data_IF_595237158409
#
_entry.id   IF_595237158409
#
_cell.length_a   1.000
_cell.length_b   1.000
_cell.length_c   1.000
_cell.angle_alpha   90.00
_cell.angle_beta   90.00
_cell.angle_gamma   90.00
#
_symmetry.space_group_name_H-M   'P 1'
#
loop_
_entity.id
_entity.type
_entity.pdbx_description
1 polymer ?
#
# COMPACT_ATOMS: atom_id res chain seq x y z
N UNK A 1 7.18 -20.93 -27.81
CA UNK A 1 6.33 -19.60 -27.90
C UNK A 1 5.93 -19.10 -26.32
N UNK A 2 5.42 -20.17 -25.66
CA UNK A 2 5.55 -19.78 -24.14
C UNK A 2 6.49 -18.94 -23.33
N UNK A 3 8.08 -18.82 -24.21
CA UNK A 3 9.15 -18.04 -23.26
C UNK A 3 8.60 -17.08 -24.15
N UNK A 4 8.59 -16.79 -25.12
CA UNK A 4 8.82 -15.45 -25.81
C UNK A 4 7.81 -14.44 -24.96
N UNK A 5 6.17 -15.51 -25.34
CA UNK A 5 5.51 -14.53 -23.98
C UNK A 5 5.58 -14.06 -22.82
N UNK A 6 6.44 -15.22 -21.80
CA UNK A 6 6.64 -14.31 -20.76
C UNK A 6 7.73 -13.06 -20.78
N UNK A 7 8.76 -13.05 -21.92
CA UNK A 7 9.86 -12.16 -21.82
C UNK A 7 9.11 -11.09 -22.61
N UNK A 8 8.31 -11.10 -23.10
CA UNK A 8 7.43 -9.65 -23.64
C UNK A 8 6.27 -9.23 -22.52
N UNK A 9 6.01 -9.91 -21.43
CA UNK A 9 5.07 -9.54 -20.33
C UNK A 9 6.07 -8.86 -19.62
N UNK A 10 7.86 -9.49 -19.31
CA UNK A 10 8.40 -9.05 -18.77
C UNK A 10 9.19 -7.70 -18.97
N UNK A 11 9.33 -7.66 -20.46
CA UNK A 11 9.81 -6.46 -20.93
C UNK A 11 8.54 -5.31 -20.83
N UNK A 12 7.75 -5.51 -20.93
CA UNK A 12 6.44 -4.61 -20.79
C UNK A 12 6.04 -4.15 -19.45
N UNK A 13 6.53 -4.77 -18.47
CA UNK A 13 6.48 -4.61 -17.23
C UNK A 13 7.16 -3.44 -16.63
N UNK A 14 8.45 -3.88 -17.41
CA UNK A 14 10.03 -2.76 -17.19
C UNK A 14 9.80 -1.53 -17.42
N UNK A 15 9.03 -1.64 -18.98
CA UNK A 15 9.04 -0.47 -19.76
C UNK A 15 7.55 0.37 -19.39
N UNK A 16 6.50 -0.55 -18.57
CA UNK A 16 5.53 0.26 -18.01
C UNK A 16 6.17 1.20 -16.48
N UNK A 17 7.00 0.46 -16.38
CA UNK A 17 7.57 1.10 -14.77
C UNK A 17 9.12 1.62 -15.17
N UNK A 18 9.95 1.67 -15.72
CA UNK A 18 10.66 2.81 -16.38
C UNK A 18 9.90 4.42 -17.30
N UNK A 19 8.46 4.47 -17.83
CA UNK A 19 7.94 5.06 -17.70
C UNK A 19 7.42 5.88 -16.24
N UNK A 20 7.01 5.24 -15.72
CA UNK A 20 6.20 5.27 -14.25
C UNK A 20 7.29 6.41 -13.70
N UNK A 21 8.82 5.80 -13.05
CA UNK A 21 9.75 6.16 -12.88
C UNK A 21 10.29 7.31 -13.20
N UNK A 22 9.74 7.47 -14.45
CA UNK A 22 10.55 8.77 -15.62
C UNK A 22 8.99 9.77 -15.46
N UNK A 23 7.96 9.43 -15.28
CA UNK A 23 7.11 10.26 -14.75
C UNK A 23 6.86 10.96 -13.13
N UNK A 24 7.44 9.84 -12.67
CA UNK A 24 7.97 10.58 -10.96
C UNK A 24 9.01 11.23 -10.96
N UNK A 25 10.02 11.35 -11.94
CA UNK A 25 11.24 12.30 -12.16
C UNK A 25 10.73 13.42 -12.78
N UNK A 26 10.02 13.47 -14.00
CA UNK A 26 9.15 14.55 -14.57
C UNK A 26 8.47 15.31 -13.72
N UNK A 27 7.62 14.90 -12.55
CA UNK A 27 6.51 15.72 -11.51
C UNK A 27 5.27 15.22 -12.14
N UNK A 28 5.14 14.84 -13.31
CA UNK A 28 3.70 13.77 -13.75
C UNK A 28 2.74 13.12 -12.25
N UNK A 29 1.79 13.71 -12.57
CA UNK A 29 0.89 12.90 -11.37
C UNK A 29 0.60 11.84 -11.73
N UNK A 30 0.47 10.52 -10.71
CA UNK A 30 0.11 9.39 -10.51
C UNK A 30 -1.40 9.42 -11.85
N UNK A 31 -1.40 8.34 -12.55
CA UNK A 31 -2.49 8.66 -13.49
C UNK A 31 -2.98 7.03 -12.85
N UNK A 32 -4.71 7.36 -13.39
CA UNK A 32 -5.50 6.20 -13.11
C UNK A 32 -5.23 4.79 -13.33
N UNK A 33 -4.21 5.30 -14.73
CA UNK A 33 -3.73 3.96 -15.46
C UNK A 33 -2.58 3.35 -14.67
N UNK A 34 -1.83 3.87 -14.48
CA UNK A 34 -1.09 3.47 -13.53
C UNK A 34 -0.55 2.55 -12.00
N UNK A 35 -2.19 3.04 -11.48
CA UNK A 35 -2.55 2.51 -10.20
C UNK A 35 -3.25 1.19 -10.88
N UNK A 36 -4.15 1.07 -12.15
CA UNK A 36 -4.63 -0.34 -12.16
C UNK A 36 -3.75 -1.09 -12.74
N UNK A 37 -2.29 -0.76 -13.32
CA UNK A 37 -2.07 -1.59 -14.30
C UNK A 37 -1.43 -2.34 -13.01
N UNK A 38 -0.46 -1.68 -11.98
CA UNK A 38 0.14 -2.20 -10.44
C UNK A 38 -0.32 -3.00 -9.88
N UNK A 39 -2.02 -2.72 -9.91
CA UNK A 39 -3.16 -3.56 -9.32
C UNK A 39 -3.16 -4.81 -9.61
N UNK A 40 -3.20 -4.58 -11.54
CA UNK A 40 -3.25 -5.86 -11.89
C UNK A 40 -1.71 -7.09 -12.31
N UNK A 41 -0.80 -6.69 -11.95
CA UNK A 41 0.80 -7.08 -11.62
C UNK A 41 0.94 -7.99 -10.66
N UNK A 42 -0.08 -6.82 -9.35
CA UNK A 42 0.21 -6.96 -7.84
C UNK A 42 -0.88 -8.61 -7.87
N UNK A 43 -2.06 -8.21 -8.48
CA UNK A 43 -2.78 -9.21 -8.85
C UNK A 43 -2.87 -10.69 -9.23
N UNK A 44 -1.86 -10.41 -10.04
CA UNK A 44 -1.58 -11.57 -10.79
C UNK A 44 -0.35 -12.58 -10.07
N UNK A 45 0.25 -11.44 -9.43
CA UNK A 45 1.92 -12.18 -8.43
C UNK A 45 1.32 -12.88 -7.02
N UNK A 46 -0.29 -12.60 -6.84
CA UNK A 46 -0.43 -12.85 -5.06
C UNK A 46 -1.84 -13.52 -5.33
N UNK A 47 -2.69 -13.63 -6.75
CA UNK A 47 -4.10 -13.97 -6.49
C UNK A 47 -5.06 -13.28 -5.86
N UNK A 48 -4.59 -12.08 -5.19
CA UNK A 48 -5.97 -11.31 -4.77
C UNK A 48 -6.33 -10.26 -5.86
N UNK A 49 -7.83 -10.42 -5.55
CA UNK A 49 -8.55 -10.01 -7.18
C UNK A 49 -7.88 -8.42 -6.75
N UNK A 50 -7.79 -8.20 -8.56
CA UNK A 50 -7.51 -6.79 -8.70
C UNK A 50 -8.53 -5.65 -8.10
N UNK A 51 -9.99 -6.13 -8.21
CA UNK A 51 -11.10 -4.36 -7.80
C UNK A 51 -10.99 -4.64 -6.32
N UNK A 52 -10.82 -5.39 -5.66
CA UNK A 52 -10.58 -5.34 -3.81
C UNK A 52 -9.30 -4.91 -3.60
N UNK A 53 -8.06 -5.18 -4.53
CA UNK A 53 -6.85 -4.21 -4.66
C UNK A 53 -7.23 -2.65 -4.85
N UNK A 54 -7.86 -2.52 -5.47
CA UNK A 54 -8.34 -0.91 -5.89
C UNK A 54 -9.22 -0.08 -5.02
N UNK A 55 -9.83 -0.90 -4.26
CA UNK A 55 -11.23 -0.98 -3.32
C UNK A 55 -10.09 -0.19 -1.87
N UNK A 56 -9.43 -1.18 -1.84
CA UNK A 56 -8.04 -0.96 -0.50
C UNK A 56 -7.29 0.23 -0.95
N UNK A 57 -6.98 0.61 -2.07
CA UNK A 57 -6.32 1.61 -1.93
C UNK A 57 -7.27 3.11 -2.02
N UNK A 58 -8.46 3.02 -2.54
CA UNK A 58 -9.27 3.82 -2.60
C UNK A 58 -9.72 4.23 -0.95
N UNK A 59 -9.87 3.59 0.20
CA UNK A 59 -9.82 3.95 1.14
C UNK A 59 -8.66 4.29 2.18
N UNK A 60 -7.24 3.88 1.58
CA UNK A 60 -6.02 4.43 2.19
C UNK A 60 -5.56 5.34 2.05
N UNK A 61 -5.56 5.66 0.51
CA UNK A 61 -4.55 6.97 -0.50
C UNK A 61 -5.59 7.40 -0.83
N UNK A 62 -7.02 7.17 -1.47
CA UNK A 62 -7.25 7.52 -2.86
C UNK A 62 -6.89 7.35 -4.09
N UNK A 63 -6.61 5.60 -4.58
CA UNK A 63 -5.62 5.56 -5.33
C UNK A 63 -4.09 6.23 -5.17
N UNK A 64 -3.63 6.33 -4.18
CA UNK A 64 -2.23 6.62 -4.13
C UNK A 64 -2.21 8.47 -4.49
N UNK A 65 -2.83 8.76 -4.57
CA UNK A 65 -3.24 10.25 -4.72
C UNK A 65 -2.75 10.60 -3.84
N UNK A 66 -3.12 10.66 -2.22
CA UNK A 66 -2.76 10.66 -0.97
C UNK A 66 -2.18 9.92 -0.09
N UNK A 67 -0.60 9.56 -0.24
CA UNK A 67 0.56 8.87 0.77
C UNK A 67 0.71 9.64 1.88
N UNK A 68 -0.11 10.82 2.45
CA UNK A 68 -0.10 11.57 3.64
C UNK A 68 0.08 13.05 3.68
N UNK A 69 -0.36 14.00 4.85
CA UNK A 69 -0.32 15.17 4.91
C UNK A 69 0.87 15.64 5.63
N UNK A 70 1.81 14.77 6.52
CA UNK A 70 2.79 15.36 7.66
C UNK A 70 4.01 15.28 7.29
N UNK A 71 4.96 15.98 7.49
CA UNK A 71 6.42 15.74 7.33
C UNK A 71 6.62 14.84 8.49
N UNK A 72 7.70 13.87 8.96
CA UNK A 72 8.43 13.02 10.22
C UNK A 72 8.36 14.41 11.74
N UNK A 73 8.91 15.04 11.28
CA UNK A 73 8.77 15.90 12.76
C UNK A 73 7.50 16.59 12.80
N UNK A 74 6.24 16.88 12.33
CA UNK A 74 5.21 17.22 12.26
C UNK A 74 3.96 15.87 12.89
N UNK A 75 4.28 14.95 12.43
CA UNK A 75 3.67 13.78 13.24
C UNK A 75 3.83 13.05 14.33
N UNK A 76 3.14 12.49 15.08
CA UNK A 76 3.54 11.61 16.49
C UNK A 76 3.70 10.21 16.21
N UNK A 77 5.03 9.48 15.42
CA UNK A 77 5.18 8.60 15.03
C UNK A 77 5.52 7.59 16.38
N UNK A 78 4.66 6.42 16.38
CA UNK A 78 5.27 5.55 17.43
C UNK A 78 6.91 5.27 17.87
N UNK A 79 7.24 5.31 19.40
CA UNK A 79 9.02 5.09 19.25
C UNK A 79 9.32 3.97 18.78
N UNK A 80 8.58 2.62 18.45
CA UNK A 80 9.07 1.69 17.95
C UNK A 80 9.48 2.12 16.53
N UNK A 81 8.41 2.69 15.85
CA UNK A 81 8.72 3.04 13.99
C UNK A 81 10.12 3.40 14.10
N UNK A 82 9.96 4.94 14.75
CA UNK A 82 10.90 5.58 14.46
C UNK A 82 12.49 5.63 13.79
N UNK A 83 12.74 4.15 14.48
CA UNK A 83 14.61 3.92 13.98
C UNK A 83 14.03 3.21 12.61
N UNK A 84 13.34 2.36 12.65
CA UNK A 84 12.66 1.65 11.41
C UNK A 84 12.84 2.96 10.24
N UNK A 85 12.03 3.92 10.19
CA UNK A 85 11.75 4.75 9.24
C UNK A 85 12.58 5.73 9.34
N UNK A 86 13.78 6.19 10.11
CA UNK A 86 15.00 6.14 9.79
C UNK A 86 16.00 5.66 8.98
N UNK A 87 15.75 4.17 9.14
CA UNK A 87 16.63 2.99 8.39
C UNK A 87 16.02 3.00 7.00
N UNK A 88 14.77 3.06 6.76
CA UNK A 88 14.10 3.48 5.63
C UNK A 88 14.28 4.40 4.84
N UNK A 89 14.24 5.87 5.23
CA UNK A 89 14.54 6.77 4.45
C UNK A 89 15.95 6.63 3.86
N UNK A 90 16.86 6.24 4.52
CA UNK A 90 18.60 6.12 4.54
C UNK A 90 18.58 5.00 3.31
N UNK A 91 18.16 3.90 3.65
CA UNK A 91 18.43 3.37 2.65
C UNK A 91 18.08 3.67 0.98
N UNK A 92 16.72 4.20 1.16
CA UNK A 92 16.28 5.42 -0.06
C UNK A 92 16.87 6.77 -0.67
N UNK A 93 18.19 6.54 0.21
CA UNK A 93 18.74 8.20 0.30
C UNK A 93 17.92 9.36 0.33
N UNK A 94 16.58 8.98 0.74
CA UNK A 94 16.08 10.30 1.35
C UNK A 94 16.12 10.93 2.63
N UNK A 95 16.09 12.73 2.85
CA UNK A 95 16.23 13.14 3.91
C UNK A 95 15.01 12.86 4.89
N UNK A 96 14.83 13.09 5.82
CA UNK A 96 13.86 12.49 6.96
C UNK A 96 12.11 13.60 6.60
N UNK A 97 12.14 14.50 6.37
CA UNK A 97 11.19 15.11 5.35
C UNK A 97 11.29 15.18 4.22
N UNK A 98 11.33 15.05 3.57
CA UNK A 98 11.27 14.51 1.69
C UNK A 98 9.74 14.05 1.52
N UNK A 99 9.33 13.17 2.24
CA UNK A 99 8.23 12.20 2.08
C UNK A 99 7.56 12.47 3.20
N UNK A 100 6.07 12.90 2.92
CA UNK A 100 4.62 12.60 3.33
C UNK A 100 4.37 11.52 3.85
N UNK A 101 4.38 11.58 5.22
CA UNK A 101 3.82 10.04 6.22
C UNK A 101 2.31 10.87 6.62
N UNK A 102 1.43 9.54 7.48
CA UNK A 102 -0.43 10.04 7.47
C UNK A 102 0.42 10.57 8.82
N UNK A 103 -0.81 12.13 8.96
CA UNK A 103 -0.93 12.56 10.38
C UNK A 103 -1.07 11.70 11.73
N UNK A 104 -0.60 12.01 12.79
CA UNK A 104 -1.53 11.56 14.10
C UNK A 104 -2.91 12.42 14.37
N UNK A 105 -3.67 11.94 14.50
CA UNK A 105 -5.46 12.47 14.49
C UNK A 105 -5.35 13.65 15.91
N UNK A 106 -5.78 14.61 16.07
CA UNK A 106 -5.74 15.66 16.99
C UNK A 106 -6.42 14.87 17.96
N UNK A 107 -7.25 14.12 18.52
CA UNK A 107 -7.98 13.85 19.59
C UNK A 107 -6.96 12.35 19.98
N UNK A 108 -5.73 12.30 20.10
CA UNK A 108 -4.87 11.62 20.46
C UNK A 108 -4.45 10.23 19.28
N UNK A 109 -3.37 9.28 18.99
CA UNK A 109 -3.07 8.54 18.30
C UNK A 109 -1.73 8.31 17.75
N UNK A 110 -0.97 7.59 17.12
CA UNK A 110 0.02 8.01 16.12
C UNK A 110 -0.37 8.25 14.50
N UNK A 111 0.86 9.13 14.18
CA UNK A 111 0.75 8.83 12.54
C UNK A 111 1.82 8.00 12.22
N UNK A 112 2.32 8.41 11.08
CA UNK A 112 3.73 7.96 10.84
C UNK A 112 3.26 6.62 9.70
N UNK A 113 2.03 6.73 9.05
CA UNK A 113 2.04 5.41 8.38
C UNK A 113 2.66 6.17 6.47
N UNK A 114 3.54 5.22 5.80
CA UNK A 114 3.64 5.85 4.57
C UNK A 114 3.17 4.91 3.38
N UNK A 115 3.22 6.04 2.49
CA UNK A 115 3.41 5.73 0.88
C UNK A 115 1.92 5.20 0.59
N UNK A 116 2.09 4.53 -0.72
CA UNK A 116 0.58 4.22 -1.48
C UNK A 116 -0.55 3.10 -0.42
N UNK A 117 0.37 1.99 0.65
CA UNK A 117 -0.30 1.08 1.68
C UNK A 117 -0.83 1.81 2.77
N UNK A 118 0.01 3.12 2.87
CA UNK A 118 -0.25 3.19 4.31
C UNK A 118 0.30 2.40 5.61
N UNK A 119 1.00 1.58 4.72
CA UNK A 119 2.07 1.10 5.93
C UNK A 119 2.91 1.99 7.15
N UNK A 120 2.87 1.28 8.62
CA UNK A 120 3.51 1.91 9.29
C UNK A 120 5.17 1.63 9.24
N UNK A 121 5.96 1.96 9.63
CA UNK A 121 7.84 1.77 9.60
C UNK A 121 7.82 -0.11 9.46
N UNK A 122 7.72 -0.58 10.64
CA UNK A 122 7.11 -1.76 11.31
C UNK A 122 6.98 -2.87 10.21
N UNK A 123 5.34 -1.94 9.71
CA UNK A 123 5.27 -3.44 8.75
C UNK A 123 5.62 -3.48 7.25
N UNK A 124 6.03 -2.13 7.02
CA UNK A 124 6.58 -2.62 5.88
C UNK A 124 8.47 -3.24 5.65
N UNK A 125 8.59 -3.01 6.81
CA UNK A 125 10.17 -3.52 7.28
C UNK A 125 9.75 -5.05 7.26
N UNK A 126 8.84 -5.64 7.44
CA UNK A 126 8.61 -7.01 7.75
C UNK A 126 8.02 -7.47 6.25
N UNK A 127 7.29 -6.72 5.64
CA UNK A 127 7.24 -7.32 3.84
C UNK A 127 8.33 -6.97 2.68
N UNK A 128 9.40 -6.02 3.33
CA UNK A 128 10.24 -5.24 2.66
C UNK A 128 10.92 -6.56 1.23
N UNK A 129 11.30 -7.46 2.23
CA UNK A 129 12.15 -8.52 1.22
C UNK A 129 11.10 -8.84 0.16
N UNK A 130 9.98 -9.58 0.65
CA UNK A 130 8.80 -9.82 -0.59
C UNK A 130 8.26 -8.95 -1.49
N UNK A 131 8.78 -7.99 -1.32
CA UNK A 131 8.49 -6.94 -2.45
C UNK A 131 9.25 -6.64 -3.33
N UNK A 132 10.29 -6.72 -2.68
CA UNK A 132 11.63 -6.69 -3.35
C UNK A 132 12.28 -7.68 -4.41
N UNK A 133 11.40 -8.78 -3.92
CA UNK A 133 11.28 -10.28 -4.49
C UNK A 133 10.54 -10.12 -5.63
N UNK A 134 9.30 -9.71 -5.38
CA UNK A 134 8.02 -9.43 -6.74
C UNK A 134 8.25 -8.33 -7.41
N UNK A 135 9.18 -7.00 -6.65
CA UNK A 135 9.08 -6.12 -8.06
C UNK A 135 10.14 -5.77 -8.94
N UNK A 136 11.47 -6.56 -8.17
CA UNK A 136 12.75 -6.40 -8.40
C UNK A 136 13.57 -5.04 -7.87
N UNK A 137 12.93 -4.29 -6.84
CA UNK A 137 13.46 -3.00 -6.57
C UNK A 137 14.25 -3.56 -5.44
N UNK A 138 15.29 -3.43 -5.24
CA UNK A 138 16.02 -3.07 -3.69
C UNK A 138 16.64 -2.01 -3.66
N UNK A 139 17.06 -1.05 -2.43
CA UNK A 139 15.59 -1.45 -1.53
C UNK A 139 13.75 -0.93 -2.32
N UNK A 140 12.80 -1.74 -1.73
CA UNK A 140 11.70 -1.46 -2.74
C UNK A 140 11.54 0.32 -1.56
N UNK A 141 10.15 0.97 -2.15
CA UNK A 141 10.46 2.27 -2.20
C UNK A 141 8.64 2.07 -1.53
N UNK A 142 8.15 2.63 -0.50
CA UNK A 142 7.01 2.44 0.04
C UNK A 142 5.91 4.05 -1.15
N UNK A 143 6.70 4.87 -1.45
CA UNK A 143 5.84 5.60 -1.99
C UNK A 143 6.10 5.60 -3.93
N UNK A 144 6.68 4.50 -4.00
CA UNK A 144 6.12 4.14 -5.41
C UNK A 144 5.26 3.28 -5.19
N UNK A 145 4.56 3.19 -6.64
CA UNK A 145 2.90 2.99 -6.82
C UNK A 145 3.29 1.19 -6.94
N UNK A 146 4.41 0.67 -7.67
CA UNK A 146 4.65 -0.73 -7.89
C UNK A 146 4.82 -1.55 -6.51
N UNK A 147 5.95 -0.76 -5.79
CA UNK A 147 6.02 -1.26 -4.63
C UNK A 147 4.90 -1.43 -3.82
N UNK A 148 4.31 -0.46 -3.46
CA UNK A 148 3.34 -0.26 -2.76
C UNK A 148 2.30 -0.91 -2.62
N UNK A 149 1.80 -0.74 -4.15
CA UNK A 149 0.53 -1.57 -4.79
C UNK A 149 0.92 -3.33 -4.14
N UNK A 150 2.30 -4.09 -4.53
CA UNK A 150 2.81 -5.25 -4.08
C UNK A 150 2.52 -5.45 -2.76
N UNK A 151 3.12 -4.32 -2.32
CA UNK A 151 2.94 -4.54 -0.23
C UNK A 151 2.04 -5.05 -0.01
N UNK A 152 0.53 -3.73 -0.67
CA UNK A 152 -0.67 -4.19 -0.26
C UNK A 152 -0.94 -5.64 -0.31
N UNK A 153 -0.87 -6.13 -1.78
CA UNK A 153 -1.68 -7.26 -1.90
C UNK A 153 -0.90 -8.50 -1.16
N UNK A 154 0.21 -8.39 -1.26
CA UNK A 154 1.24 -9.52 -0.39
C UNK A 154 0.61 -9.23 1.51
N UNK A 155 -0.02 -8.45 1.56
CA UNK A 155 -0.58 -8.69 3.32
C UNK A 155 -1.77 -8.87 3.32
N UNK A 156 -2.86 -8.05 2.05
CA UNK A 156 -3.76 -8.75 1.69
C UNK A 156 -4.23 -10.50 1.80
N UNK A 157 -2.91 -10.92 0.86
CA UNK A 157 -3.13 -12.56 0.69
C UNK A 157 -2.83 -13.07 1.47
N UNK A 158 -1.79 -12.89 2.42
CA UNK A 158 -1.63 -13.82 3.76
C UNK A 158 -2.71 -13.66 4.56
N UNK A 159 -3.59 -12.44 4.96
CA UNK A 159 -4.89 -12.36 5.27
C UNK A 159 -6.13 -13.29 4.89
N UNK A 160 -5.80 -14.08 3.65
CA UNK A 160 -6.57 -15.00 3.53
C UNK A 160 -7.46 -14.43 2.08
N UNK A 161 -7.06 -13.39 1.31
CA UNK A 161 -7.72 -12.56 0.11
C UNK A 161 -7.65 -13.04 -1.27
N UNK A 162 -6.80 -13.84 -0.98
CA UNK A 162 -6.67 -15.10 -2.02
C UNK A 162 -7.77 -15.80 -2.54
N UNK A 163 -8.73 -15.96 -1.67
CA UNK A 163 -10.53 -16.09 -2.30
C UNK A 163 -11.23 -14.60 -1.54
N UNK A 164 -12.47 -14.43 -3.08
CA UNK A 164 -13.29 -13.30 -2.41
C UNK A 164 -13.56 -13.59 -1.00
N UNK A 165 -14.32 -15.12 -0.44
CA UNK A 165 -14.93 -14.86 0.92
C UNK A 165 -13.97 -14.48 1.99
N UNK A 166 -12.30 -14.42 1.79
CA UNK A 166 -11.29 -14.56 2.81
C UNK A 166 -11.31 -12.49 2.76
N UNK A 167 -11.44 -12.06 1.88
CA UNK A 167 -11.62 -10.11 1.26
C UNK A 167 -11.82 -9.62 2.85
N UNK A 168 -13.15 -9.80 3.43
CA UNK A 168 -13.15 -8.60 4.60
C UNK A 168 -12.28 -8.98 5.88
N UNK A 169 -12.70 -10.61 5.89
CA UNK A 169 -11.60 -11.02 7.09
C UNK A 169 -9.87 -10.29 6.93
N UNK A 170 -9.68 -10.22 5.60
CA UNK A 170 -7.74 -9.60 5.71
C UNK A 170 -8.19 -8.21 4.96
N UNK A 171 -9.07 -7.16 4.84
CA UNK A 171 -9.34 -6.02 5.64
C UNK A 171 -9.03 -5.76 6.69
N UNK A 172 -9.97 -6.29 7.50
CA UNK A 172 -10.11 -6.47 9.12
C UNK A 172 -8.42 -6.41 10.18
N UNK A 173 -7.74 -7.63 8.96
CA UNK A 173 -6.44 -7.32 9.66
C UNK A 173 -5.42 -6.99 9.37
N UNK A 174 -5.50 -5.83 8.04
CA UNK A 174 -4.63 -5.29 7.05
C UNK A 174 -4.82 -3.56 8.02
N UNK A 175 -6.10 -3.40 8.59
CA UNK A 175 -6.24 -1.89 9.16
C UNK A 175 -6.19 -2.28 10.87
N UNK A 176 -6.69 -3.06 11.45
CA UNK A 176 -6.71 -3.47 12.71
C UNK A 176 -5.83 -4.33 13.31
N UNK A 177 -4.79 -5.02 12.67
CA UNK A 177 -3.49 -5.98 12.92
C UNK A 177 -4.38 -7.46 13.35
N UNK A 178 -5.78 -7.36 13.33
CA UNK A 178 -6.56 -8.78 13.92
C UNK A 178 -7.91 -8.95 12.86
N UNK A 179 -8.67 -10.03 13.03
CA UNK A 179 -9.32 -10.69 12.39
C UNK A 179 -10.52 -10.34 13.74
N UNK A 180 -10.58 -10.44 15.24
CA UNK A 180 -10.67 -10.34 16.14
C UNK A 180 -10.63 -9.60 16.97
N UNK A 181 -11.01 -8.01 16.24
CA UNK A 181 -10.44 -6.87 17.63
C UNK A 181 -11.62 -6.71 18.84
N UNK A 182 -10.37 -6.87 19.79
CA UNK A 182 -11.15 -6.21 21.21
C UNK A 182 -11.56 -4.93 21.21
N UNK A 183 -12.56 -4.82 22.08
CA UNK A 183 -13.31 -3.32 22.13
C UNK A 183 -11.88 -2.39 23.48
N UNK A 184 -10.75 -2.45 23.03
CA UNK A 184 -9.99 -1.68 23.46
C UNK A 184 -9.71 0.01 24.07
N UNK A 185 -10.83 0.66 23.42
CA UNK A 185 -11.40 1.95 23.31
C UNK A 185 -12.82 1.75 22.56
N UNK A 186 -13.76 2.70 23.08
CA UNK A 186 -15.06 2.74 22.39
C UNK A 186 -14.91 2.97 20.58
N UNK A 187 -15.67 2.30 20.15
CA UNK A 187 -15.91 2.08 18.53
C UNK A 187 -14.79 1.69 18.21
N UNK A 188 -13.64 0.69 18.95
CA UNK A 188 -12.90 0.01 17.98
C UNK A 188 -13.25 -0.90 17.12
N UNK A 189 -14.13 -2.07 17.22
CA UNK A 189 -14.60 -2.96 16.75
C UNK A 189 -15.43 -2.33 15.58
N UNK A 190 -16.20 -1.37 16.28
CA UNK A 190 -17.21 -1.02 14.85
C UNK A 190 -16.15 -0.66 13.50
N UNK A 191 -15.26 0.45 13.70
CA UNK A 191 -14.34 0.72 13.24
C UNK A 191 -13.78 0.01 12.45
N UNK A 192 -13.23 -1.21 13.04
CA UNK A 192 -12.44 -2.34 11.92
C UNK A 192 -13.83 -2.73 11.37
N UNK A 193 -14.77 -3.27 11.30
CA UNK A 193 -15.51 -3.89 10.91
C UNK A 193 -16.40 -2.96 9.48
N UNK A 194 -16.45 -1.55 9.90
CA UNK A 194 -17.02 -0.65 8.65
C UNK A 194 -15.93 -0.29 8.07
N UNK A 195 -14.11 -0.08 8.13
CA UNK A 195 -13.50 -0.62 7.54
C UNK A 195 -13.77 -1.62 6.02
N UNK A 196 -14.03 -2.85 6.54
CA UNK A 196 -13.92 -3.32 5.97
C UNK A 196 -14.80 -3.70 4.84
N UNK A 197 -16.26 -2.86 5.46
CA UNK A 197 -17.93 -2.92 4.63
C UNK A 197 -17.35 -1.96 3.51
N UNK A 198 -16.61 -0.88 3.79
CA UNK A 198 -15.85 0.24 2.89
C UNK A 198 -15.28 -0.17 1.91
N UNK A 199 -14.33 -0.81 2.12
CA UNK A 199 -13.32 -1.25 1.13
C UNK A 199 -13.98 -2.29 0.13
N UNK A 200 -15.08 -2.75 0.79
CA UNK A 200 -15.72 -4.15 -0.17
C UNK A 200 -16.88 -3.27 -1.09
N UNK A 201 -17.41 -2.36 -0.21
CA UNK A 201 -18.15 -0.90 -1.36
C UNK A 201 -17.36 -0.73 -2.42
N UNK A 202 -15.80 -0.18 -2.69
CA UNK A 202 -15.08 0.69 -3.24
C UNK A 202 -14.18 -0.54 -4.23
N UNK A 203 -14.21 -2.09 -3.49
CA UNK A 203 -13.71 -2.80 -4.85
C UNK A 203 -15.64 -3.64 -5.62
N UNK A 204 -16.30 -2.76 -5.58
CA UNK A 204 -17.39 -3.15 -6.89
C UNK A 204 -17.79 -1.55 -7.27
N UNK A 205 -17.21 -0.19 -6.90
CA UNK A 205 -17.69 1.03 -7.24
C UNK A 205 -16.55 1.52 -7.20
N UNK A 206 -15.03 1.27 -7.40
CA UNK A 206 -13.66 2.23 -7.89
C UNK A 206 -13.59 3.24 -8.97
N UNK A 207 -14.19 2.68 -10.07
CA UNK A 207 -14.33 3.66 -11.41
C UNK A 207 -14.82 5.27 -11.08
N UNK A 208 -15.99 5.14 -9.95
CA UNK A 208 -16.24 6.64 -9.83
C UNK A 208 -15.02 7.43 -9.48
N UNK A 209 -13.95 6.54 -8.79
CA UNK A 209 -13.00 7.63 -8.47
C UNK A 209 -11.31 7.58 -9.60
N UNK A 210 -12.05 7.10 -10.70
CA UNK A 210 -10.89 7.30 -11.41
C UNK A 210 -10.73 8.50 -12.20
#
# INVERSE_FOLDING_TARGET
MEDQQATISELNHKLAELRKDLSDFLGESITAKDIQDAAKIASNATGVRKDFILGELVVETNLGRFTGGCKYKDTRMHSYDIPIFKAIMKSLGYGLNDKKVSCAPKSGGYGGAMGVAQFIPSTWSGWQSKIASKTGHNPPDPWSITDGVMGMALKLAAGGATSKGGEKVASMIYYCGTSKPKETYKGRVAACKNYAVRVQYWANNYESKL
#
